data_IF_072775987030
#
_entry.id   IF_072775987030
#
_cell.length_a   1.000
_cell.length_b   1.000
_cell.length_c   1.000
_cell.angle_alpha   90.00
_cell.angle_beta   90.00
_cell.angle_gamma   90.00
#
_symmetry.space_group_name_H-M   'P 1'
#
loop_
_entity.id
_entity.type
_entity.pdbx_description
1 polymer ?
#
# COMPACT_ATOMS: atom_id res chain seq x y z
N UNK A 1 3.97 18.17 -10.70
CA UNK A 1 3.32 16.60 -11.05
C UNK A 1 2.12 16.23 -9.65
N UNK A 2 0.73 16.03 -10.10
CA UNK A 2 -0.16 15.84 -9.06
C UNK A 2 0.11 14.71 -7.92
N UNK A 3 -0.14 14.97 -6.79
CA UNK A 3 0.13 14.30 -5.70
C UNK A 3 -0.82 12.70 -5.77
N UNK A 4 -0.54 12.05 -6.56
CA UNK A 4 -0.81 10.62 -6.52
C UNK A 4 -1.75 10.40 -5.24
N UNK A 5 -2.73 9.91 -5.37
CA UNK A 5 -3.93 9.73 -4.53
C UNK A 5 -3.31 8.51 -3.60
N UNK A 6 -2.58 7.89 -3.67
CA UNK A 6 -2.26 6.44 -3.22
C UNK A 6 -1.89 7.38 -1.98
N UNK A 7 -0.73 7.90 -1.76
CA UNK A 7 0.07 8.76 -1.05
C UNK A 7 -0.96 9.33 0.70
N UNK A 8 -1.99 9.85 -0.19
CA UNK A 8 -3.50 10.14 0.67
C UNK A 8 -4.13 9.27 1.51
N UNK A 9 -4.27 7.79 0.84
CA UNK A 9 -4.82 6.77 1.30
C UNK A 9 -3.23 6.19 2.06
N UNK A 10 -2.53 6.34 1.79
CA UNK A 10 -1.21 5.64 2.80
C UNK A 10 -1.31 7.06 4.28
N UNK A 11 -1.35 8.25 3.99
CA UNK A 11 -1.62 8.59 4.93
C UNK A 11 -2.76 8.70 6.12
N UNK A 12 -3.97 8.40 5.44
CA UNK A 12 -5.22 8.07 6.27
C UNK A 12 -4.67 6.57 7.06
N UNK A 13 -4.51 5.92 6.44
CA UNK A 13 -4.12 4.63 6.88
C UNK A 13 -2.70 4.75 7.59
N UNK A 14 -1.78 5.56 7.33
CA UNK A 14 -0.93 6.01 8.61
C UNK A 14 -0.11 4.71 9.92
N UNK A 15 -1.30 5.73 10.84
CA UNK A 15 -1.74 4.91 12.37
C UNK A 15 -1.84 3.27 12.04
N UNK A 16 -2.15 2.35 10.86
CA UNK A 16 -2.29 1.10 10.98
C UNK A 16 -1.58 0.62 9.62
N UNK A 17 -0.48 1.35 8.94
CA UNK A 17 0.82 0.91 8.73
C UNK A 17 2.00 0.54 9.60
N UNK A 18 1.82 -0.76 10.52
CA UNK A 18 2.47 -1.66 11.07
C UNK A 18 2.69 -3.10 10.94
N UNK A 19 3.53 -3.73 11.04
CA UNK A 19 3.83 -4.91 10.91
C UNK A 19 2.54 -5.64 11.50
N UNK A 20 2.13 -5.11 13.05
CA UNK A 20 1.34 -5.56 14.23
C UNK A 20 -0.01 -5.69 13.25
N UNK A 21 0.02 -5.05 12.13
CA UNK A 21 -1.59 -4.63 12.11
C UNK A 21 -1.77 -5.14 10.04
N UNK A 22 -0.52 -4.49 9.98
CA UNK A 22 -0.90 -5.13 8.34
C UNK A 22 -0.28 -6.58 8.21
N UNK A 23 -0.77 -7.55 7.62
CA UNK A 23 -0.25 -9.15 7.43
C UNK A 23 0.49 -8.87 6.20
N UNK A 24 0.29 -8.36 5.11
CA UNK A 24 0.74 -8.13 3.64
C UNK A 24 0.20 -7.11 2.97
N UNK A 25 1.45 -6.65 1.70
CA UNK A 25 0.60 -5.82 0.61
C UNK A 25 0.91 -6.03 -0.44
N UNK A 26 0.04 -6.32 -1.61
CA UNK A 26 0.67 -6.36 -3.10
C UNK A 26 0.22 -5.63 -3.88
N UNK A 27 0.34 -5.39 -4.90
CA UNK A 27 0.09 -5.31 -6.17
C UNK A 27 -0.98 -6.52 -6.92
N UNK A 28 -2.16 -6.44 -7.31
CA UNK A 28 -2.75 -7.21 -7.78
C UNK A 28 -2.84 -6.99 -9.33
N UNK A 29 -3.35 -7.95 -10.37
CA UNK A 29 -2.73 -7.98 -11.79
C UNK A 29 -3.15 -6.86 -12.66
N UNK A 30 -4.28 -6.04 -11.96
CA UNK A 30 -4.94 -5.07 -12.65
C UNK A 30 -4.29 -3.79 -11.89
N UNK A 31 -2.95 -3.44 -11.29
CA UNK A 31 -2.56 -2.80 -11.07
C UNK A 31 -2.67 -1.84 -9.57
N UNK A 32 -4.04 -2.43 -9.06
CA UNK A 32 -4.43 -2.22 -7.73
C UNK A 32 -3.76 -2.51 -6.50
N UNK A 33 -3.48 -1.59 -5.65
CA UNK A 33 -2.69 -1.81 -4.21
C UNK A 33 -4.07 -2.43 -3.18
N UNK A 34 -3.39 -3.72 -2.69
CA UNK A 34 -4.03 -4.37 -1.88
C UNK A 34 -3.18 -4.35 -0.54
N UNK A 35 -3.89 -4.17 0.11
CA UNK A 35 -3.90 -4.64 2.04
C UNK A 35 -4.10 -5.31 2.58
N UNK A 36 -3.42 -6.43 3.52
CA UNK A 36 -4.53 -7.33 3.88
C UNK A 36 -3.77 -6.96 5.51
N UNK A 37 -5.12 -7.01 6.00
CA UNK A 37 -4.98 -7.06 7.32
C UNK A 37 -4.67 -8.43 8.41
N UNK A 38 -4.43 -8.24 9.77
CA UNK A 38 -4.04 -9.42 10.08
C UNK A 38 -5.51 -10.05 11.05
N UNK A 39 -6.07 -8.58 10.83
CA UNK A 39 -7.99 -9.43 11.43
C UNK A 39 -8.70 -9.75 10.18
N UNK A 40 -7.87 -9.99 9.13
CA UNK A 40 -8.35 -10.38 7.99
C UNK A 40 -9.45 -9.73 7.14
N UNK A 41 -9.69 -8.22 7.64
CA UNK A 41 -9.93 -7.46 6.42
C UNK A 41 -8.68 -7.09 5.28
N UNK A 42 -9.43 -6.65 4.16
CA UNK A 42 -9.10 -6.57 2.83
C UNK A 42 -8.88 -5.37 2.62
N UNK A 43 -8.43 -3.99 2.52
CA UNK A 43 -8.56 -3.16 1.37
C UNK A 43 -7.58 -2.71 -0.20
N UNK A 44 -8.31 -2.63 -0.51
CA UNK A 44 -8.78 -2.78 -1.91
C UNK A 44 -8.29 -1.44 -2.50
N UNK A 45 -7.28 -0.79 -3.14
CA UNK A 45 -6.87 0.51 -3.44
C UNK A 45 -6.85 0.43 -5.06
N UNK A 46 -7.85 1.14 -6.05
CA UNK A 46 -7.57 1.75 -7.31
C UNK A 46 -6.28 2.95 -7.64
N UNK A 47 -5.21 2.54 -8.11
CA UNK A 47 -4.57 3.66 -8.08
C UNK A 47 -4.63 3.97 -9.82
N UNK A 48 -5.34 5.54 -10.30
CA UNK A 48 -5.45 5.51 -11.28
C UNK A 48 -4.57 6.85 -11.62
N UNK A 49 -4.25 7.71 -10.16
CA UNK A 49 -3.17 8.94 -10.73
C UNK A 49 -1.93 8.86 -10.04
N UNK A 50 -1.16 7.66 -10.64
CA UNK A 50 0.29 7.36 -9.94
C UNK A 50 0.97 6.51 -10.91
N UNK A 51 2.49 6.58 -11.01
CA UNK A 51 3.00 6.00 -12.13
C UNK A 51 4.12 4.89 -11.19
N UNK A 52 4.82 4.33 -11.81
CA UNK A 52 5.28 2.58 -11.38
C UNK A 52 6.15 3.37 -10.50
N UNK A 53 7.20 4.44 -10.78
CA UNK A 53 8.18 4.81 -9.55
C UNK A 53 7.32 5.41 -8.21
N UNK A 54 6.43 6.25 -8.79
CA UNK A 54 5.62 6.23 -7.01
C UNK A 54 5.33 5.06 -6.30
N UNK A 55 4.41 4.18 -6.96
CA UNK A 55 3.96 3.20 -6.54
C UNK A 55 5.02 2.21 -5.78
N UNK A 56 6.52 2.05 -6.31
CA UNK A 56 7.72 1.36 -6.37
C UNK A 56 7.78 2.63 -4.70
N UNK A 57 7.82 3.25 -4.62
CA UNK A 57 8.58 4.04 -3.55
C UNK A 57 7.48 3.59 -2.18
N UNK A 58 6.17 3.87 -2.68
CA UNK A 58 5.07 3.30 -1.42
C UNK A 58 5.70 1.53 -0.70
N UNK A 59 6.11 0.96 -1.81
CA UNK A 59 6.07 -0.34 -1.67
C UNK A 59 6.98 -0.26 -0.84
N UNK A 60 8.50 0.47 -1.32
CA UNK A 60 9.68 0.22 -0.52
C UNK A 60 9.69 0.59 0.50
N UNK A 61 8.68 1.79 1.09
CA UNK A 61 8.36 2.72 2.67
C UNK A 61 7.69 1.45 3.43
N UNK A 62 6.96 0.52 2.69
CA UNK A 62 6.10 -0.64 3.80
C UNK A 62 7.22 -1.40 3.87
N UNK A 63 8.54 -1.83 3.16
CA UNK A 63 8.83 -2.47 3.02
C UNK A 63 9.61 -2.36 4.04
N UNK A 64 10.17 -1.35 4.30
CA UNK A 64 11.14 -0.53 5.55
C UNK A 64 10.66 -0.38 7.02
N UNK A 65 9.02 -0.10 6.70
CA UNK A 65 8.23 -0.71 8.19
C UNK A 65 8.57 -2.05 8.51
N UNK A 66 8.87 -3.04 7.96
CA UNK A 66 8.72 -4.77 8.11
C UNK A 66 7.41 -5.45 7.40
N UNK A 67 6.68 -4.64 6.63
CA UNK A 67 5.78 -4.85 6.40
C UNK A 67 5.95 -5.98 4.64
N UNK A 68 5.14 -7.01 5.09
CA UNK A 68 5.48 -8.05 3.94
C UNK A 68 5.03 -7.14 2.51
N UNK A 69 6.15 -7.62 1.88
CA UNK A 69 5.41 -6.85 -0.06
C UNK A 69 5.62 -7.95 -0.91
N UNK A 70 4.42 -8.23 -1.39
CA UNK A 70 4.25 -9.37 -2.63
C UNK A 70 4.37 -8.37 -3.71
N UNK A 71 5.33 -8.57 -4.46
CA UNK A 71 4.78 -8.30 -6.31
C UNK A 71 4.43 -9.53 -7.49
#
# INVERSE_FOLDING_TARGET
MKTCSLNDFMAEINPWLDKDYIKEAHLDDKGRFVLIFRDGMKNVYHIDDCNEAQIKKVLKDLKGKGIPVTE
#
